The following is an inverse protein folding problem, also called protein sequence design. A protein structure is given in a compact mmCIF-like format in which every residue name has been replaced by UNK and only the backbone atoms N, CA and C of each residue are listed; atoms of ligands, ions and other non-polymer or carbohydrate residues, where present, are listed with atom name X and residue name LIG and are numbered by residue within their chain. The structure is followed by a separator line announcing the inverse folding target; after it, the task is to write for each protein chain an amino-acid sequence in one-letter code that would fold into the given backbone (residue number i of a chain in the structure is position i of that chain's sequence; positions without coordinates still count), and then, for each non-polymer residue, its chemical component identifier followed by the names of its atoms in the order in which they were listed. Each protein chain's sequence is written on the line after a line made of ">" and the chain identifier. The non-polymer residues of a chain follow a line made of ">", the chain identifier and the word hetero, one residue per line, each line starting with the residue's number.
data_IF_888486218963
#
_entry.id   IF_888486218963
#
_cell.length_a   1.000
_cell.length_b   1.000
_cell.length_c   1.000
_cell.angle_alpha   90.00
_cell.angle_beta   90.00
_cell.angle_gamma   90.00
#
_symmetry.space_group_name_H-M   'P 1'
#
loop_
_entity.id
_entity.type
_entity.pdbx_description
1 polymer ?
#
# COMPACT_ATOMS: atom_id res chain seq x y z
N UNK A 1 23.34 -14.34 -8.45
CA UNK A 1 22.48 -14.13 -6.98
C UNK A 1 23.18 -12.72 -6.94
N UNK A 2 22.41 -11.62 -6.70
CA UNK A 2 22.70 -10.04 -6.32
C UNK A 2 23.25 -10.32 -5.26
N UNK A 3 24.22 -10.35 -4.73
CA UNK A 3 24.73 -10.12 -3.23
C UNK A 3 25.33 -8.40 -2.82
N UNK A 4 24.22 -8.43 -1.99
CA UNK A 4 24.25 -7.25 -1.91
C UNK A 4 25.05 -6.78 -0.74
N UNK A 5 26.12 -5.45 -0.60
CA UNK A 5 27.24 -5.31 0.57
C UNK A 5 26.06 -4.84 2.12
N UNK A 6 26.49 -5.60 3.42
CA UNK A 6 25.64 -5.08 4.37
C UNK A 6 25.23 -4.09 4.88
N UNK A 7 26.06 -2.91 4.36
CA UNK A 7 25.70 -1.48 4.37
C UNK A 7 24.27 -1.13 3.96
N UNK A 8 24.04 -1.89 2.52
CA UNK A 8 22.88 -1.65 1.85
C UNK A 8 21.86 -2.36 2.11
N UNK A 9 21.89 -3.73 2.52
CA UNK A 9 20.60 -4.69 3.34
C UNK A 9 20.50 -3.94 4.93
N UNK A 10 21.54 -3.06 5.26
CA UNK A 10 20.99 -2.12 6.53
C UNK A 10 20.22 -0.63 6.33
N UNK A 11 20.76 -0.46 5.20
CA UNK A 11 19.45 0.94 4.69
C UNK A 11 18.20 0.28 4.45
N UNK A 12 18.27 -0.57 3.20
CA UNK A 12 16.96 -1.37 2.94
C UNK A 12 16.02 -1.69 4.39
N UNK A 13 16.93 -2.32 5.31
CA UNK A 13 16.19 -2.18 6.38
C UNK A 13 15.23 -1.33 7.06
N UNK A 14 15.96 -0.14 7.50
CA UNK A 14 15.93 1.13 7.27
C UNK A 14 14.48 1.84 7.06
N UNK A 15 14.57 1.54 6.02
CA UNK A 15 13.75 1.91 5.00
C UNK A 15 12.48 1.39 5.16
N UNK A 16 12.73 0.00 5.10
CA UNK A 16 11.68 -0.96 5.36
C UNK A 16 10.36 -0.85 6.61
N UNK A 17 11.49 -0.65 8.08
CA UNK A 17 10.74 -0.23 9.14
C UNK A 17 10.05 1.49 8.74
N UNK A 18 10.56 2.04 8.16
CA UNK A 18 10.00 3.61 8.23
C UNK A 18 8.49 3.10 7.35
N UNK A 19 8.73 2.96 6.26
CA UNK A 19 7.88 2.13 5.68
C UNK A 19 6.94 1.27 6.51
N UNK A 20 7.04 0.26 7.07
CA UNK A 20 6.33 -0.04 7.61
C UNK A 20 5.22 0.56 8.82
N UNK A 21 5.89 1.56 9.49
CA UNK A 21 5.69 2.52 10.53
C UNK A 21 4.37 3.46 9.42
N UNK A 22 4.91 4.06 8.61
CA UNK A 22 4.24 4.68 7.64
C UNK A 22 2.59 4.06 7.33
N UNK A 23 3.18 2.90 6.52
CA UNK A 23 2.44 2.06 5.86
C UNK A 23 0.79 1.21 6.76
N UNK A 24 1.47 1.17 7.96
CA UNK A 24 0.30 0.97 9.05
C UNK A 24 -0.74 1.64 9.31
N UNK A 25 0.07 3.37 9.13
CA UNK A 25 -1.14 4.27 9.94
C UNK A 25 -2.04 4.96 8.65
N UNK A 26 -1.63 4.83 7.65
CA UNK A 26 -1.90 5.67 6.34
C UNK A 26 -1.95 5.13 4.78
N UNK A 27 -1.37 3.96 5.06
CA UNK A 27 -1.19 2.68 3.45
C UNK A 27 0.49 3.73 2.84
N UNK A 28 1.13 3.20 2.06
CA UNK A 28 1.45 4.08 0.99
C UNK A 28 3.46 3.43 1.13
N UNK A 29 3.22 1.95 2.31
CA UNK A 29 4.66 1.85 2.32
C UNK A 29 5.67 1.22 0.91
N UNK A 30 4.71 0.97 -0.48
CA UNK A 30 5.53 0.54 -1.16
C UNK A 30 6.83 2.10 -1.67
N UNK A 31 6.01 3.11 -1.53
CA UNK A 31 6.29 4.64 -2.52
C UNK A 31 8.04 4.66 -1.35
N UNK A 32 7.97 4.13 -0.49
CA UNK A 32 9.51 4.23 0.12
C UNK A 32 9.90 3.04 0.09
N UNK A 33 9.95 1.96 0.09
CA UNK A 33 10.43 0.73 -0.53
C UNK A 33 11.08 0.25 -1.83
N UNK A 34 10.22 0.59 -2.75
CA UNK A 34 10.36 0.56 -4.25
C UNK A 34 11.31 1.64 -4.05
N UNK A 35 11.59 2.96 -4.18
CA UNK A 35 12.71 3.57 -4.80
C UNK A 35 13.70 3.33 -3.77
N UNK A 36 14.23 2.51 -2.74
CA UNK A 36 15.24 2.62 -1.76
C UNK A 36 15.45 1.15 -2.87
N UNK A 37 14.62 0.11 -3.26
CA UNK A 37 15.48 -1.01 -4.08
C UNK A 37 15.96 -0.23 -4.65
N UNK A 38 14.94 0.46 -6.07
CA UNK A 38 15.67 1.02 -7.28
C UNK A 38 17.15 1.59 -6.66
N UNK A 39 17.43 2.18 -5.89
CA UNK A 39 18.61 3.12 -5.71
C UNK A 39 19.32 2.39 -5.44
N UNK A 40 19.19 0.86 -4.41
CA UNK A 40 20.09 0.01 -4.53
C UNK A 40 20.45 -0.88 -5.51
N UNK A 41 20.18 -0.58 -7.19
CA UNK A 41 20.65 -1.33 -7.98
C UNK A 41 19.53 -2.40 -8.06
N UNK A 42 18.52 -2.61 -7.86
CA UNK A 42 17.43 -3.97 -8.16
C UNK A 42 16.95 -3.75 -9.41
N UNK A 43 16.96 -4.44 -9.91
CA UNK A 43 15.96 -4.45 -11.58
C UNK A 43 14.70 -4.49 -11.03
N UNK A 44 13.54 -3.62 -12.07
CA UNK A 44 12.31 -2.77 -11.34
C UNK A 44 11.38 -4.09 -11.38
N UNK A 45 11.76 -5.23 -12.02
CA UNK A 45 10.43 -6.71 -12.15
C UNK A 45 10.51 -6.93 -10.92
N UNK A 46 12.39 -7.55 -10.08
CA UNK A 46 12.49 -7.77 -8.93
C UNK A 46 12.30 -6.88 -7.98
N UNK A 47 12.26 -5.92 -8.12
CA UNK A 47 11.73 -4.75 -6.86
C UNK A 47 9.77 -4.86 -6.57
N UNK A 48 9.11 -4.89 -7.60
CA UNK A 48 8.10 -5.45 -7.72
C UNK A 48 7.71 -6.61 -6.61
N UNK A 49 8.64 -7.61 -7.06
CA UNK A 49 8.12 -8.95 -6.61
C UNK A 49 8.82 -9.30 -5.37
N UNK A 50 9.97 -8.98 -5.06
CA UNK A 50 10.71 -8.60 -3.75
C UNK A 50 9.69 -7.47 -2.83
N UNK A 51 9.24 -6.71 -3.22
CA UNK A 51 8.13 -5.61 -2.51
C UNK A 51 7.21 -6.21 -1.88
N UNK A 52 6.44 -7.27 -2.76
CA UNK A 52 5.13 -7.87 -2.26
C UNK A 52 5.91 -8.68 -1.26
N UNK A 53 6.65 -9.60 -1.24
CA UNK A 53 7.25 -10.45 -1.01
C UNK A 53 7.69 -9.56 1.18
N UNK A 54 7.93 -8.68 0.55
CA UNK A 54 8.38 -7.70 2.46
C UNK A 54 7.13 -7.02 2.75
N UNK A 55 6.36 -6.68 1.75
CA UNK A 55 4.92 -6.41 2.79
C UNK A 55 3.86 -6.92 2.76
N UNK A 56 4.24 -8.02 2.59
CA UNK A 56 3.33 -9.37 3.16
C UNK A 56 3.87 -9.56 5.18
N UNK A 57 4.55 -8.81 5.58
CA UNK A 57 4.83 -9.12 6.91
C UNK A 57 4.50 -7.88 7.47
N UNK A 58 4.70 -6.27 6.63
CA UNK A 58 4.24 -5.19 7.26
C UNK A 58 2.66 -5.28 7.00
N UNK A 59 1.80 -5.48 6.14
CA UNK A 59 0.60 -5.85 6.10
C UNK A 59 0.03 -6.97 6.91
N UNK A 60 0.75 -8.08 7.20
CA UNK A 60 0.22 -9.22 8.01
C UNK A 60 0.07 -8.53 9.53
N UNK A 61 1.37 -8.15 9.93
CA UNK A 61 2.17 -7.67 11.08
C UNK A 61 0.49 -6.40 11.70
N UNK A 62 0.59 -5.68 10.78
CA UNK A 62 -0.35 -4.50 11.22
C UNK A 62 -2.11 -5.03 11.16
N UNK A 63 -2.40 -5.68 10.49
CA UNK A 63 -3.94 -6.75 10.15
C UNK A 63 -3.70 -7.85 11.43
N UNK A 64 -2.40 -8.17 12.12
CA UNK A 64 -2.88 -8.84 13.43
C UNK A 64 -3.06 -7.70 14.42
N UNK A 65 -2.31 -7.19 14.16
CA UNK A 65 -2.24 -5.73 15.55
C UNK A 65 -4.05 -4.80 15.94
N UNK A 66 -4.72 -4.82 14.91
CA UNK A 66 -5.97 -4.10 14.41
C UNK A 66 -6.63 -5.53 14.86
N UNK A 67 -6.72 -6.60 14.47
CA UNK A 67 -7.25 -7.60 14.81
C UNK A 67 -7.47 -7.98 16.66
N UNK A 68 -6.56 -8.10 17.16
CA UNK A 68 -5.74 -8.41 18.93
C UNK A 68 -6.79 -7.32 19.00
N UNK A 69 -6.54 -5.70 18.70
CA UNK A 69 -7.54 -4.52 19.15
C UNK A 69 -8.78 -4.61 18.75
N UNK A 70 -9.56 -5.24 18.02
CA UNK A 70 -10.85 -5.38 18.40
C UNK A 70 -11.28 -4.52 17.04
N UNK A 71 -10.44 -4.06 16.11
CA UNK A 71 -10.98 -2.70 15.35
C UNK A 71 -11.15 -3.77 13.91
N UNK A 72 -11.09 -4.92 13.63
CA UNK A 72 -11.47 -5.67 12.38
C UNK A 72 -11.62 -6.93 12.83
N UNK A 73 -13.16 -7.20 12.40
CA UNK A 73 -12.83 -9.08 12.09
C UNK A 73 -12.55 -9.88 11.29
N UNK A 74 -11.69 -10.60 11.00
CA UNK A 74 -10.63 -11.37 10.25
C UNK A 74 -11.69 -12.09 9.63
N UNK A 75 -12.63 -12.90 10.34
CA UNK A 75 -13.59 -13.88 9.61
C UNK A 75 -14.61 -13.49 8.52
N UNK A 76 -15.00 -12.10 8.65
CA UNK A 76 -16.28 -11.64 8.20
C UNK A 76 -15.91 -10.66 7.17
N UNK A 77 -14.50 -9.83 6.93
CA UNK A 77 -13.97 -9.58 5.70
C UNK A 77 -12.44 -10.92 5.32
N UNK A 78 -12.40 -11.93 5.57
CA UNK A 78 -11.71 -13.01 4.80
C UNK A 78 -12.26 -12.77 3.15
N UNK A 79 -13.61 -12.62 3.00
CA UNK A 79 -13.79 -12.85 1.89
C UNK A 79 -13.74 -11.56 0.87
N UNK A 80 -13.64 -10.41 1.48
CA UNK A 80 -13.41 -9.50 0.75
C UNK A 80 -11.53 -9.15 0.02
N UNK A 81 -10.73 -9.82 1.57
CA UNK A 81 -9.37 -10.02 1.48
C UNK A 81 -9.18 -11.25 0.79
N UNK A 82 -9.74 -12.37 -0.16
CA UNK A 82 -9.45 -12.85 -1.27
C UNK A 82 -10.02 -12.71 -2.71
N UNK A 83 -11.51 -11.40 -2.28
CA UNK A 83 -11.29 -10.85 -3.99
C UNK A 83 -9.87 -9.90 -4.08
N UNK A 84 -9.46 -9.18 -3.21
CA UNK A 84 -8.03 -8.54 -3.16
C UNK A 84 -7.21 -9.01 -3.78
N UNK A 85 -6.67 -10.53 -3.23
CA UNK A 85 -6.07 -11.49 -3.84
C UNK A 85 -6.52 -11.31 -5.17
N UNK A 86 -7.57 -11.87 -5.31
CA UNK A 86 -7.44 -12.28 -6.94
C UNK A 86 -7.21 -10.96 -8.07
N UNK A 87 -7.75 -9.74 -7.21
CA UNK A 87 -7.89 -8.97 -8.18
C UNK A 87 -6.23 -8.49 -8.74
N UNK A 88 -5.07 -9.09 -7.16
CA UNK A 88 -4.05 -8.45 -7.31
C UNK A 88 -3.20 -9.31 -7.91
N UNK A 89 -3.38 -10.77 -8.35
CA UNK A 89 -2.79 -11.72 -8.95
C UNK A 89 -3.58 -11.51 -10.23
N UNK A 90 -4.20 -10.97 -10.86
CA UNK A 90 -4.43 -10.39 -12.27
C UNK A 90 -3.66 -9.39 -12.51
N UNK A 91 -3.48 -8.44 -11.72
CA UNK A 91 -2.92 -7.28 -11.68
C UNK A 91 -1.47 -7.57 -12.00
N UNK A 92 -0.92 -8.20 -11.06
CA UNK A 92 0.37 -8.65 -10.97
C UNK A 92 0.78 -9.76 -12.30
N UNK A 93 -0.20 -10.44 -12.73
CA UNK A 93 0.13 -10.87 -14.07
C UNK A 93 0.14 -9.63 -15.55
N UNK A 94 -0.78 -8.64 -15.42
CA UNK A 94 -0.43 -7.88 -15.88
C UNK A 94 0.63 -6.98 -16.14
N UNK A 95 0.70 -6.97 -14.98
CA UNK A 95 2.35 -6.02 -14.56
C UNK A 95 3.58 -6.87 -15.03
N UNK A 96 3.35 -8.11 -15.92
CA UNK A 96 4.79 -8.65 -16.24
C UNK A 96 4.96 -8.47 -17.96
N UNK A 97 3.91 -8.11 -18.66
CA UNK A 97 3.88 -7.53 -20.03
C UNK A 97 3.46 -6.75 -20.44
N UNK A 98 2.68 -5.47 -19.56
CA UNK A 98 2.75 -3.85 -19.80
C UNK A 98 3.69 -3.05 -19.69
N UNK A 99 3.52 -1.72 -20.69
CA UNK A 99 4.82 -0.65 -20.17
C UNK A 99 3.92 0.00 -19.30
N UNK A 100 5.04 0.46 -18.16
CA UNK A 100 4.61 1.01 -16.85
C UNK A 100 4.24 2.42 -17.12
N UNK A 101 4.00 2.93 -18.42
CA UNK A 101 4.46 4.62 -18.19
C UNK A 101 2.82 5.15 -18.67
N UNK A 102 1.82 4.58 -18.97
CA UNK A 102 -0.11 5.26 -18.14
C UNK A 102 0.14 5.18 -17.11
N UNK A 103 0.83 4.31 -16.10
CA UNK A 103 0.47 3.95 -14.90
C UNK A 103 1.16 5.04 -14.13
N UNK A 104 2.31 5.48 -14.60
CA UNK A 104 3.25 6.64 -13.84
C UNK A 104 2.26 7.66 -14.09
N UNK A 105 1.79 8.19 -15.27
CA UNK A 105 1.04 9.12 -15.68
C UNK A 105 0.39 9.80 -14.90
N UNK A 106 -1.16 8.79 -14.53
CA UNK A 106 -1.82 8.74 -13.65
C UNK A 106 -2.09 8.34 -12.00
N UNK A 107 -1.06 8.43 -11.37
CA UNK A 107 -0.44 7.77 -10.19
C UNK A 107 -0.42 8.63 -9.61
N UNK A 108 0.47 10.17 -10.20
CA UNK A 108 0.39 11.28 -9.00
C UNK A 108 -0.95 12.15 -9.09
N UNK A 109 -1.59 12.18 -9.84
CA UNK A 109 -3.11 12.84 -9.55
C UNK A 109 -4.05 12.51 -9.04
N UNK A 110 -3.83 10.65 -9.03
CA UNK A 110 -4.53 9.91 -7.85
C UNK A 110 -4.21 10.58 -6.43
N UNK A 111 -3.15 10.06 -5.97
CA UNK A 111 -2.46 10.37 -4.79
C UNK A 111 -2.56 11.96 -4.23
N UNK A 112 -2.41 12.81 -5.53
CA UNK A 112 -3.23 14.99 -5.18
C UNK A 112 -4.51 14.65 -4.86
N UNK A 113 -5.37 13.91 -5.53
CA UNK A 113 -6.85 13.57 -5.09
C UNK A 113 -6.86 13.60 -3.83
N UNK A 114 -6.20 11.81 -3.61
CA UNK A 114 -6.50 11.60 -2.29
C UNK A 114 -6.11 12.65 -0.89
N UNK A 115 -4.80 13.44 -0.88
CA UNK A 115 -4.87 14.16 -0.45
C UNK A 115 -5.00 15.45 -0.15
N UNK A 116 -5.88 15.55 -1.26
CA UNK A 116 -7.38 17.03 -0.92
C UNK A 116 -7.88 16.66 -0.43
N UNK A 117 -8.27 15.40 -0.45
CA UNK A 117 -10.05 14.83 -0.08
C UNK A 117 -9.88 14.69 1.69
N UNK A 118 -8.42 14.86 2.00
CA UNK A 118 -8.03 14.46 3.08
C UNK A 118 -7.84 15.89 3.98
N UNK A 119 -7.23 16.53 2.88
CA UNK A 119 -7.21 17.85 3.54
C UNK A 119 -8.06 18.78 3.73
N UNK A 120 -9.09 18.95 2.59
CA UNK A 120 -10.42 19.59 2.37
C UNK A 120 -11.30 19.09 3.13
N UNK A 121 -11.39 18.19 3.61
CA UNK A 121 -12.58 17.11 4.49
C UNK A 121 -12.14 17.08 6.68
N UNK A 122 -11.98 18.43 7.07
CA UNK A 122 -11.43 18.62 8.39
C UNK A 122 -12.40 17.37 9.18
N UNK A 123 -13.88 17.57 8.73
CA UNK A 123 -14.82 16.77 10.22
C UNK A 123 -14.73 14.86 9.93
N UNK A 124 -14.06 14.46 8.73
CA UNK A 124 -13.75 13.13 8.87
C UNK A 124 -12.74 12.76 10.16
N UNK A 125 -13.40 11.83 11.13
CA UNK A 125 -12.95 11.82 12.46
C UNK A 125 -12.77 9.96 12.13
N UNK A 126 -12.94 9.68 13.76
CA UNK A 126 -13.12 7.71 13.89
C UNK A 126 -14.97 7.56 14.20
N UNK A 127 -15.87 8.46 13.83
CA UNK A 127 -17.19 8.30 14.12
C UNK A 127 -17.63 7.38 12.48
N UNK A 128 -17.82 6.42 12.54
CA UNK A 128 -19.24 5.54 11.82
C UNK A 128 -19.90 6.35 10.77
N UNK A 129 -20.27 6.42 9.84
CA UNK A 129 -21.37 6.87 8.84
C UNK A 129 -22.12 5.66 8.26
N UNK A 130 -23.43 5.90 7.57
CA UNK A 130 -23.75 4.60 7.11
C UNK A 130 -23.20 4.45 5.65
N UNK A 131 -23.13 3.43 5.18
CA UNK A 131 -22.95 2.89 3.92
C UNK A 131 -23.21 3.79 2.45
N UNK A 132 -22.57 4.10 2.17
CA UNK A 132 -23.13 4.75 0.79
C UNK A 132 -23.45 3.69 -0.34
N UNK A 133 -22.54 2.68 -0.34
CA UNK A 133 -22.52 1.55 -1.33
C UNK A 133 -23.07 0.24 -0.93
N UNK A 134 -23.53 -0.42 -1.33
CA UNK A 134 -24.18 -1.67 -0.66
C UNK A 134 -22.75 -2.40 -0.94
N UNK A 135 -23.03 -3.07 0.58
CA UNK A 135 -21.10 -3.84 0.78
C UNK A 135 -20.97 -5.15 -0.19
N UNK A 136 -22.05 -5.82 -0.52
CA UNK A 136 -22.09 -6.56 -1.67
C UNK A 136 -21.28 -5.93 -2.84
N UNK A 137 -21.88 -4.90 -3.32
CA UNK A 137 -21.20 -3.87 -4.66
C UNK A 137 -20.01 -3.65 -4.18
N UNK A 138 -19.56 -2.80 -2.94
CA UNK A 138 -18.38 -2.92 -2.67
C UNK A 138 -17.11 -4.34 -2.54
N UNK A 139 -17.35 -4.90 -2.67
CA UNK A 139 -16.57 -5.97 -2.32
C UNK A 139 -16.49 -6.98 -3.55
N UNK A 140 -17.42 -6.67 -4.62
CA UNK A 140 -17.13 -6.75 -6.01
C UNK A 140 -16.75 -6.25 -7.12
N UNK A 141 -16.63 -4.81 -6.47
CA UNK A 141 -16.18 -3.85 -7.38
C UNK A 141 -14.91 -3.26 -7.28
N UNK A 142 -15.35 -2.30 -5.90
CA UNK A 142 -13.92 -1.32 -5.57
C UNK A 142 -13.14 -2.17 -5.02
N UNK A 143 -13.02 -3.35 -4.38
CA UNK A 143 -11.90 -4.29 -3.43
C UNK A 143 -10.95 -5.05 -4.47
N UNK A 144 -11.61 -5.67 -5.91
CA UNK A 144 -10.79 -6.37 -6.48
C UNK A 144 -9.96 -5.31 -7.38
N UNK A 145 -11.01 -4.20 -7.92
CA UNK A 145 -10.40 -3.20 -8.68
C UNK A 145 -9.00 -2.59 -8.07
N UNK A 146 -9.24 -1.89 -6.51
CA UNK A 146 -7.66 -1.54 -5.82
C UNK A 146 -6.72 -2.81 -5.70
N UNK A 147 -7.23 -4.08 -5.56
CA UNK A 147 -6.33 -5.06 -5.64
C UNK A 147 -5.63 -5.63 -7.04
N UNK A 148 -6.23 -5.27 -8.46
CA UNK A 148 -6.17 -5.42 -9.29
C UNK A 148 -4.39 -3.94 -9.44
N UNK A 149 -5.02 -2.87 -9.18
CA UNK A 149 -3.92 -2.18 -9.09
C UNK A 149 -2.90 -2.04 -8.34
N UNK A 150 -3.08 -2.75 -7.33
CA UNK A 150 -1.85 -3.19 -6.01
C UNK A 150 -1.22 -4.14 -6.95
N UNK A 151 -1.36 -5.12 -7.61
CA UNK A 151 -0.55 -5.94 -8.16
C UNK A 151 0.30 -5.80 -9.31
N UNK A 152 -0.96 -5.05 -10.34
CA UNK A 152 0.12 -3.81 -11.03
C UNK A 152 1.50 -2.75 -10.67
N UNK A 153 0.65 -2.18 -9.43
CA UNK A 153 1.85 -1.00 -9.11
C UNK A 153 2.50 -1.53 -7.91
N UNK A 154 1.75 -1.38 -6.70
CA UNK A 154 1.49 -1.28 -5.22
C UNK A 154 1.14 -0.17 -4.36
N UNK A 155 2.11 0.88 -5.13
CA UNK A 155 2.10 2.39 -4.22
C UNK A 155 1.15 2.83 -4.21
N UNK A 156 0.47 3.35 -2.71
CA UNK A 156 -0.84 4.03 -2.43
C UNK A 156 -2.01 3.17 -2.33
N UNK A 157 -1.65 1.74 -2.54
CA UNK A 157 -3.08 1.27 -2.51
C UNK A 157 -3.42 0.85 -1.15
N UNK A 158 -2.65 1.22 -0.14
CA UNK A 158 -3.63 1.21 1.47
C UNK A 158 -4.42 2.52 1.42
N UNK A 159 -3.84 3.84 0.76
CA UNK A 159 -4.11 5.05 0.72
C UNK A 159 -6.43 5.11 -0.14
N UNK A 160 -5.57 4.02 -1.34
CA UNK A 160 -7.06 3.89 -1.40
C UNK A 160 -7.90 2.90 -1.09
N UNK A 161 -7.41 2.15 -0.54
CA UNK A 161 -8.54 1.33 0.29
C UNK A 161 -8.96 2.31 1.20
N UNK A 162 -8.07 2.89 2.08
CA UNK A 162 -9.23 4.00 3.29
C UNK A 162 -9.73 4.90 2.94
N UNK A 163 -9.82 5.39 1.63
CA UNK A 163 -10.43 6.44 1.27
C UNK A 163 -12.02 5.81 0.35
N UNK A 164 -11.64 4.85 0.21
CA UNK A 164 -12.51 3.97 -0.58
C UNK A 164 -13.80 3.46 1.00
N UNK A 165 -12.85 3.07 1.80
CA UNK A 165 -13.93 2.79 3.21
C UNK A 165 -14.44 4.06 4.17
N UNK A 166 -13.60 4.94 3.49
CA UNK A 166 -14.17 6.34 4.56
C UNK A 166 -15.46 7.15 4.06
N UNK A 167 -15.67 6.78 1.96
CA UNK A 167 -16.08 7.31 1.67
C UNK A 167 -17.15 6.62 0.77
N UNK A 168 -17.25 5.01 0.72
CA UNK A 168 -17.88 4.19 0.30
C UNK A 168 -18.98 3.54 1.42
N UNK A 169 -17.82 3.25 2.47
CA UNK A 169 -18.23 2.20 3.25
C UNK A 169 -18.83 2.80 4.45
N UNK A 170 -18.44 4.55 4.66
CA UNK A 170 -18.66 5.59 5.97
C UNK A 170 -17.50 5.36 7.22
N UNK A 171 -17.21 4.66 6.79
CA UNK A 171 -16.08 3.93 8.03
C UNK A 171 -15.43 5.32 8.78
N UNK A 172 -15.04 5.36 10.00
CA UNK A 172 -14.59 6.13 10.42
C UNK A 172 -12.66 5.68 10.37
N UNK A 173 -11.58 6.83 10.44
CA UNK A 173 -10.55 6.79 10.06
C UNK A 173 -10.15 5.55 10.27
N UNK A 174 -9.85 5.63 11.59
CA UNK A 174 -9.33 3.91 12.22
C UNK A 174 -9.88 3.19 11.71
N UNK A 175 -10.87 2.36 12.11
CA UNK A 175 -11.63 1.39 11.39
C UNK A 175 -11.50 1.21 9.77
N UNK A 176 -11.34 2.16 9.12
CA UNK A 176 -10.95 2.13 7.93
C UNK A 176 -9.68 1.96 7.92
N UNK A 177 -8.70 2.39 8.58
CA UNK A 177 -7.10 2.23 8.27
C UNK A 177 -7.16 0.51 8.45
N UNK A 178 -8.01 -0.21 9.75
CA UNK A 178 -7.94 -1.34 10.38
C UNK A 178 -8.39 -2.84 9.03
N UNK A 179 -9.11 -2.13 9.02
CA UNK A 179 -10.09 -2.98 7.45
C UNK A 179 -9.31 -2.67 6.12
N UNK A 180 -7.87 -1.74 6.28
CA UNK A 180 -7.75 -1.91 4.71
C UNK A 180 -5.90 -2.69 4.95
N UNK A 181 -5.63 -3.03 6.22
CA UNK A 181 -4.91 -3.54 6.39
C UNK A 181 -4.86 -4.82 6.30
N UNK A 182 -6.13 -5.38 5.95
CA UNK A 182 -6.25 -6.78 5.87
C UNK A 182 -6.88 -7.07 4.72
N UNK A 183 -7.05 -5.94 3.97
CA UNK A 183 -7.42 -6.08 2.37
C UNK A 183 -5.66 -6.07 1.61
N UNK A 184 -4.93 -5.51 1.73
CA UNK A 184 -3.53 -4.84 1.67
C UNK A 184 -3.03 -6.50 1.83
N UNK A 185 -3.41 -6.96 3.16
CA UNK A 185 -2.39 -8.01 3.42
C UNK A 185 -3.28 -9.37 2.45
N UNK A 186 -4.17 -9.35 1.94
CA UNK A 186 -4.74 -9.93 0.74
C UNK A 186 -4.24 -9.94 -0.55
N UNK A 187 -4.37 -8.35 -0.99
CA UNK A 187 -3.37 -8.33 -2.27
C UNK A 187 -2.44 -8.23 -2.74
N UNK A 188 -1.52 -8.39 -1.26
CA UNK A 188 0.22 -8.73 -1.26
C UNK A 188 0.28 -10.38 -1.51
N UNK A 189 -0.64 -11.17 -0.89
CA UNK A 189 -0.60 -12.86 -0.99
C UNK A 189 -1.11 -13.15 -2.51
N UNK A 190 -1.94 -12.56 -3.32
CA UNK A 190 -2.19 -12.64 -4.35
C UNK A 190 -1.13 -12.42 -5.86
N UNK A 191 -0.54 -10.90 -5.04
CA UNK A 191 0.29 -10.31 -5.65
C UNK A 191 1.92 -11.53 -6.10
N UNK A 192 2.46 -11.45 -4.81
CA UNK A 192 3.18 -12.49 -4.46
C UNK A 192 3.36 -13.77 -5.11
N UNK A 193 1.80 -14.31 -4.92
CA UNK A 193 2.03 -15.68 -5.59
C UNK A 193 2.14 -15.69 -7.45
N UNK A 194 1.70 -14.51 -7.77
CA UNK A 194 2.26 -14.19 -9.14
C UNK A 194 3.83 -14.46 -9.69
N UNK A 195 4.09 -13.21 -8.65
CA UNK A 195 5.65 -12.94 -9.17
C UNK A 195 6.59 -13.99 -8.73
N UNK A 196 5.97 -14.81 -7.58
CA UNK A 196 6.75 -16.17 -7.27
C UNK A 196 7.13 -17.28 -8.09
N UNK A 197 5.82 -17.88 -9.21
CA UNK A 197 5.82 -17.97 -10.04
C UNK A 197 6.81 -17.71 -11.52
N UNK A 198 6.90 -16.24 -11.35
CA UNK A 198 7.69 -15.91 -12.69
C UNK A 198 9.50 -15.62 -11.56
N UNK A 199 9.58 -16.38 -10.47
CA UNK A 199 10.85 -16.19 -10.21
C UNK A 199 11.23 -14.43 -9.82
N UNK A 200 10.75 -13.52 -9.79
CA UNK A 200 10.82 -12.42 -9.83
C UNK A 200 11.08 -11.84 -8.14
N UNK A 201 11.89 -12.43 -7.58
CA UNK A 201 12.20 -11.95 -6.04
C UNK A 201 13.72 -12.34 -5.89
N UNK A 202 13.93 -11.70 -4.86
CA UNK A 202 15.58 -11.58 -4.15
C UNK A 202 14.98 -11.96 -2.60
N UNK A 203 14.80 -12.99 -2.17
CA UNK A 203 14.59 -13.91 -0.88
C UNK A 203 15.46 -12.69 0.01
N UNK A 204 16.69 -12.86 0.11
CA UNK A 204 17.60 -12.36 1.20
C UNK A 204 17.06 -10.70 0.80
N UNK A 205 16.96 -10.08 0.41
CA UNK A 205 16.78 -8.95 0.41
C UNK A 205 15.23 -8.61 0.85
N UNK A 206 14.14 -9.32 0.46
CA UNK A 206 13.04 -9.36 1.11
C UNK A 206 12.94 -10.07 2.40
N UNK A 207 13.30 -10.72 2.95
CA UNK A 207 12.85 -11.30 4.42
C UNK A 207 13.80 -9.84 5.10
N UNK A 208 15.35 -9.65 4.99
CA UNK A 208 15.18 -8.94 5.63
C UNK A 208 14.60 -7.18 5.54
N UNK A 209 13.74 -7.05 4.23
CA UNK A 209 13.36 -5.77 4.82
C UNK A 209 11.88 -6.23 4.98
N UNK A 210 11.31 -7.04 5.28
CA UNK A 210 10.25 -8.03 5.56
C UNK A 210 11.05 -7.78 7.17
N UNK A 211 11.53 -8.39 7.38
CA UNK A 211 11.28 -7.69 8.97
C UNK A 211 11.56 -6.13 9.69
N UNK A 212 11.77 -5.24 8.82
CA UNK A 212 12.30 -4.22 9.13
C UNK A 212 10.46 -3.63 9.44
N UNK A 213 9.36 -3.85 7.87
CA UNK A 213 8.29 -3.58 8.02
C UNK A 213 7.86 -4.53 8.94
N UNK A 214 7.94 -5.56 9.30
CA UNK A 214 7.57 -6.00 10.45
C UNK A 214 6.90 -5.16 11.93
N UNK A 215 8.06 -4.95 11.90
CA UNK A 215 8.55 -4.16 13.29
C UNK A 215 7.86 -2.92 13.14
N UNK A 216 8.20 -1.98 11.91
CA UNK A 216 7.77 -1.12 11.63
C UNK A 216 5.75 -0.39 12.07
N UNK A 217 5.63 -1.81 11.26
CA UNK A 217 4.02 -1.55 11.17
C UNK A 217 3.73 -2.30 12.75
N UNK A 218 4.20 -2.87 13.50
CA UNK A 218 3.54 -3.26 14.73
C UNK A 218 4.07 -1.99 15.75
N UNK A 219 4.85 -1.35 15.63
CA UNK A 219 5.48 0.46 15.71
C UNK A 219 4.02 1.05 15.56
N UNK A 220 3.55 1.51 14.38
CA UNK A 220 3.13 2.12 13.41
C UNK A 220 1.40 1.99 13.88
N UNK A 221 0.97 0.91 13.73
CA UNK A 221 -0.36 0.35 14.26
C UNK A 221 -0.84 0.62 15.50
N UNK A 222 -0.07 0.70 16.80
CA UNK A 222 -0.06 0.49 18.18
C UNK A 222 -0.42 2.01 18.53
N UNK A 223 0.34 2.74 17.37
CA UNK A 223 0.75 4.43 17.42
C UNK A 223 -0.99 5.25 16.80
N UNK A 224 -1.22 4.55 15.89
CA UNK A 224 -2.31 4.88 15.38
C UNK A 224 -3.43 4.90 15.92
N UNK A 225 -3.50 3.31 16.60
CA UNK A 225 -4.68 2.99 17.43
C UNK A 225 -4.66 4.25 18.28
N UNK A 226 -4.00 4.57 19.42
CA UNK A 226 -3.70 5.18 20.24
C UNK A 226 -4.05 6.98 19.89
N UNK A 227 -4.02 7.33 18.63
CA UNK A 227 -3.93 8.94 18.08
C UNK A 227 -5.20 8.70 17.06
N UNK A 228 -6.04 7.62 16.59
CA UNK A 228 -6.79 7.99 16.03
C UNK A 228 -6.59 9.09 14.55
N UNK A 229 -8.01 9.79 14.11
CA UNK A 229 -8.07 10.87 13.08
C UNK A 229 -6.93 11.61 13.03
N UNK A 230 -6.82 11.83 14.37
CA UNK A 230 -5.14 12.92 14.72
C UNK A 230 -4.11 12.89 13.72
N UNK A 231 -3.32 11.38 14.04
CA UNK A 231 -2.20 11.03 13.35
C UNK A 231 -2.26 10.61 11.77
N UNK A 232 -2.94 9.89 12.02
CA UNK A 232 -4.06 9.31 10.23
C UNK A 232 -4.09 10.16 9.26
N UNK A 233 -4.99 11.17 9.76
CA UNK A 233 -5.10 11.80 8.17
C UNK A 233 -3.86 12.53 8.01
N UNK A 234 -3.13 13.40 9.00
CA UNK A 234 -1.73 14.44 8.40
C UNK A 234 -0.65 13.46 8.09
N UNK A 235 -0.91 12.56 8.54
CA UNK A 235 0.19 11.49 7.71
C UNK A 235 -0.22 11.05 6.05
N UNK A 236 -1.09 10.68 6.54
CA UNK A 236 -1.69 10.53 5.01
C UNK A 236 -1.71 11.55 3.55
N UNK A 237 -2.02 12.41 4.40
CA UNK A 237 -1.99 14.05 3.31
C UNK A 237 -0.59 14.18 2.97
N UNK A 238 0.30 13.99 3.68
CA UNK A 238 2.05 14.46 3.99
C UNK A 238 2.40 13.23 3.00
N UNK A 239 2.07 11.86 3.00
CA UNK A 239 2.75 10.68 2.41
C UNK A 239 2.23 10.66 1.23
N UNK A 240 0.79 10.90 0.70
CA UNK A 240 0.53 10.98 -0.16
C UNK A 240 0.66 12.00 -1.19
N UNK A 241 1.31 13.65 -1.10
CA UNK A 241 1.54 15.09 -1.67
C UNK A 241 3.29 14.74 -2.11
N UNK A 242 3.77 14.00 -1.03
CA UNK A 242 5.27 14.22 -0.87
C UNK A 242 5.22 13.07 -2.41
N UNK A 243 4.76 11.83 -2.49
CA UNK A 243 5.14 11.18 -2.91
C UNK A 243 4.43 11.62 -4.52
N UNK A 244 3.70 12.16 -4.75
CA UNK A 244 2.42 12.57 -6.30
C UNK A 244 3.89 13.97 -6.37
N UNK A 245 4.47 14.65 -5.42
CA UNK A 245 5.88 15.80 -6.49
C UNK A 245 6.43 14.85 -6.68
N UNK A 246 6.95 13.70 -6.12
CA UNK A 246 8.23 12.90 -6.48
C UNK A 246 8.08 12.22 -7.73
N UNK A 247 6.95 11.73 -8.11
CA UNK A 247 6.46 10.91 -9.12
C UNK A 247 6.02 11.88 -10.22
N UNK A 248 5.50 13.23 -9.73
CA UNK A 248 5.78 14.03 -11.42
C UNK A 248 7.21 15.06 -11.59
N UNK A 249 7.59 15.07 -10.53
CA UNK A 249 9.15 15.58 -10.27
C UNK A 249 10.17 14.36 -11.23
N UNK A 250 9.80 13.21 -11.91
CA UNK A 250 10.60 11.82 -12.40
C UNK A 250 10.23 12.67 -13.56
N UNK A 251 11.58 12.58 -14.51
CA UNK A 251 11.74 13.23 -15.79
C UNK A 251 11.20 11.80 -16.38
N UNK A 252 10.82 10.76 -16.54
CA UNK A 252 10.48 10.12 -17.24
C UNK A 252 9.08 9.50 -17.44
N UNK A 253 8.03 10.56 -16.37
CA UNK A 253 6.62 10.75 -15.83
C UNK A 253 6.31 11.17 -17.57
N UNK A 254 5.33 10.55 -18.04
CA UNK A 254 4.48 10.92 -19.20
C UNK A 254 3.53 11.95 -18.74
N UNK A 255 3.17 12.32 -17.80
CA UNK A 255 2.25 13.56 -17.70
C UNK A 255 3.33 14.72 -17.46
N UNK A 256 4.71 15.15 -16.78
CA UNK A 256 5.63 15.86 -17.00
C UNK A 256 5.95 15.92 -18.41
N UNK A 257 6.57 15.35 -19.56
CA UNK A 257 6.66 14.78 -20.96
C UNK A 257 5.77 15.85 -21.37
N UNK A 258 4.24 15.82 -21.20
CA UNK A 258 2.90 15.86 -21.83
C UNK A 258 2.74 17.70 -21.28
N UNK A 259 3.31 17.69 -20.61
CA UNK A 259 3.14 19.46 -19.72
C UNK A 259 4.25 19.93 -20.30
N UNK A 260 5.58 19.67 -20.67
CA UNK A 260 6.58 20.32 -21.02
C UNK A 260 7.74 20.95 -20.00
N UNK A 261 7.64 20.09 -18.57
CA UNK A 261 8.08 20.75 -18.26
C UNK A 261 9.56 19.60 -17.54
#
# INVERSE_FOLDING_TARGET
>A
VIDLALHVLLFLFIAAFIAGFIDSIAGGGGMITIPAMLLAGIPPLQTLGTNKLQALFGSGSATLAYARAGQVNLRRQLPMAALSAIGAALGAAVATVLPGEVLKAILPLLLLGIALYFALKPNIGDVDRHWRLAELAFAFTVVPLIGFYDGVFGPGTGSFFMLAFVTLAGFGVLKATAHTKLLNFGSNIGAFAVFLAYGAMLWKVGFVMGAGQFFGAQVGSRFAMKRGAKIIKPILVVTSTVLAIRLMADPTNPLRLWLGW
#
